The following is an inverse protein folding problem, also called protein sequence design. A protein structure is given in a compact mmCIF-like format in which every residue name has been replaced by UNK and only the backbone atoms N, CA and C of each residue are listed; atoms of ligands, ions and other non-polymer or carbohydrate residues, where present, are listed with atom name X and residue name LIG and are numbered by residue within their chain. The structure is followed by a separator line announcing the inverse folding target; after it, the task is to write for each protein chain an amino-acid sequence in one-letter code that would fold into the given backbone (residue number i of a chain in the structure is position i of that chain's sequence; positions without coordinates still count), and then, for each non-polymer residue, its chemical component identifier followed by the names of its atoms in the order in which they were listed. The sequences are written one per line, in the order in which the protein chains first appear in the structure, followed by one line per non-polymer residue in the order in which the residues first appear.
data_IF_083196852932
#
_entry.id   IF_083196852932
#
_cell.length_a   1.000
_cell.length_b   1.000
_cell.length_c   1.000
_cell.angle_alpha   90.00
_cell.angle_beta   90.00
_cell.angle_gamma   90.00
#
_symmetry.space_group_name_H-M   'P 1'
#
loop_
_entity.id
_entity.type
_entity.pdbx_description
1 polymer ?
#
# COMPACT_ATOMS: atom_id res chain seq x y z
N UNK A 1 15.88 4.02 62.03
CA UNK A 1 16.52 4.03 60.82
C UNK A 1 14.68 3.17 60.24
N UNK A 2 14.29 4.36 59.08
CA UNK A 2 13.25 3.36 58.52
C UNK A 2 13.29 5.07 57.30
N UNK A 3 13.85 4.23 56.01
CA UNK A 3 14.13 5.63 55.11
C UNK A 3 12.98 5.12 54.14
N UNK A 4 11.48 5.90 54.49
CA UNK A 4 10.57 6.36 53.39
C UNK A 4 11.56 6.56 52.07
N UNK A 5 11.93 5.96 51.34
CA UNK A 5 11.97 6.08 49.30
C UNK A 5 10.37 6.61 48.86
N UNK A 6 10.94 7.99 48.63
CA UNK A 6 9.29 8.80 47.88
C UNK A 6 9.39 8.67 46.68
N UNK A 7 8.80 8.34 45.92
CA UNK A 7 8.49 7.84 44.34
C UNK A 7 7.96 9.14 44.28
N UNK A 8 8.83 10.13 43.20
CA UNK A 8 8.94 10.90 42.35
C UNK A 8 8.37 10.33 41.07
N UNK A 9 6.81 10.60 40.87
CA UNK A 9 5.96 10.42 39.93
C UNK A 9 6.35 11.88 38.61
N UNK A 10 7.23 10.99 37.71
CA UNK A 10 7.48 11.59 36.60
C UNK A 10 6.24 12.40 35.25
N UNK A 11 6.01 13.56 35.67
CA UNK A 11 5.23 14.13 34.46
C UNK A 11 5.23 13.43 33.23
N UNK A 12 4.07 13.45 32.19
CA UNK A 12 4.54 12.56 30.80
C UNK A 12 5.60 13.68 30.20
N UNK A 13 5.33 14.90 30.50
CA UNK A 13 5.97 16.38 29.81
C UNK A 13 7.31 16.16 29.96
N UNK A 14 7.87 15.82 30.85
CA UNK A 14 9.47 15.26 31.07
C UNK A 14 9.31 14.40 30.96
N UNK A 15 9.29 13.30 30.22
CA UNK A 15 9.57 11.97 29.11
C UNK A 15 10.05 12.27 27.80
N UNK A 16 9.45 13.38 27.12
CA UNK A 16 9.81 13.99 25.91
C UNK A 16 10.83 14.35 26.04
N UNK A 17 11.93 12.99 25.36
CA UNK A 17 13.47 13.14 25.18
C UNK A 17 13.19 13.91 23.50
N UNK A 18 14.21 14.84 23.08
CA UNK A 18 14.29 15.33 22.27
C UNK A 18 14.84 14.86 21.12
N UNK A 19 13.64 13.92 20.60
CA UNK A 19 14.70 12.65 19.27
C UNK A 19 14.95 13.52 18.07
N UNK A 20 16.18 13.69 17.88
CA UNK A 20 16.72 13.64 16.37
C UNK A 20 16.08 13.28 15.03
N UNK A 21 14.64 14.05 14.63
CA UNK A 21 14.75 13.60 13.34
C UNK A 21 15.42 13.34 12.48
N UNK A 22 16.74 13.97 12.35
CA UNK A 22 17.52 13.55 11.46
C UNK A 22 18.49 12.13 11.38
N UNK A 23 18.32 11.38 12.69
CA UNK A 23 18.62 10.40 12.93
C UNK A 23 18.25 9.25 12.97
N UNK A 24 16.17 9.61 12.57
CA UNK A 24 15.50 8.35 12.17
C UNK A 24 16.00 8.12 10.96
N UNK A 25 15.81 6.26 10.63
CA UNK A 25 16.17 5.61 9.79
C UNK A 25 15.16 4.72 9.64
N UNK A 26 14.76 4.49 8.53
CA UNK A 26 13.99 3.45 8.25
C UNK A 26 14.43 1.97 8.34
N UNK A 27 13.54 0.91 8.87
CA UNK A 27 13.89 0.00 9.07
C UNK A 27 14.59 -1.21 8.35
N UNK A 28 14.73 -0.53 6.81
CA UNK A 28 15.21 -1.34 5.91
C UNK A 28 17.14 -1.37 5.31
N UNK A 29 16.63 0.81 6.38
CA UNK A 29 18.63 1.32 6.06
C UNK A 29 19.07 0.17 7.20
N UNK A 30 18.61 -0.31 8.01
CA UNK A 30 19.25 -1.26 8.96
C UNK A 30 20.10 -2.77 8.73
N UNK A 31 21.08 -3.36 8.15
CA UNK A 31 21.56 -4.38 7.69
C UNK A 31 20.79 -5.36 8.98
N UNK A 32 20.24 -5.92 8.63
CA UNK A 32 20.21 -8.14 9.01
C UNK A 32 21.19 -7.68 9.72
N UNK A 33 20.91 -8.50 11.40
CA UNK A 33 22.17 -8.78 12.51
C UNK A 33 22.82 -9.88 11.80
N UNK A 34 24.02 -9.67 12.23
CA UNK A 34 24.66 -10.41 11.34
C UNK A 34 25.14 -12.15 11.69
N UNK A 35 23.97 -12.57 12.16
CA UNK A 35 23.93 -14.11 12.70
C UNK A 35 22.38 -14.59 12.43
N UNK A 36 22.48 -15.65 11.75
CA UNK A 36 22.06 -17.32 12.40
C UNK A 36 21.81 -18.05 10.79
N UNK A 37 22.47 -17.47 9.84
CA UNK A 37 21.84 -18.32 8.60
C UNK A 37 23.47 -18.01 7.83
N UNK A 38 24.67 -18.44 7.86
CA UNK A 38 25.73 -18.85 6.86
C UNK A 38 25.59 -19.89 6.03
N UNK A 39 24.57 -20.70 6.64
CA UNK A 39 24.24 -21.81 5.46
C UNK A 39 23.48 -21.88 4.36
N UNK A 40 23.17 -20.41 4.06
CA UNK A 40 21.83 -20.25 2.42
C UNK A 40 22.83 -18.51 2.22
N UNK A 41 23.45 -18.81 0.92
CA UNK A 41 24.15 -18.13 0.30
C UNK A 41 23.72 -16.56 0.28
N UNK A 42 22.44 -16.28 1.11
CA UNK A 42 21.45 -15.05 1.03
C UNK A 42 22.30 -14.15 1.36
N UNK A 43 23.29 -13.48 1.27
CA UNK A 43 24.00 -12.04 1.50
C UNK A 43 22.92 -10.88 1.11
N UNK A 44 22.83 -10.49 2.86
CA UNK A 44 22.77 -8.86 3.19
C UNK A 44 21.12 -8.73 2.08
N UNK A 45 20.17 -9.55 1.86
CA UNK A 45 19.02 -9.07 1.33
C UNK A 45 18.51 -7.90 2.23
N UNK A 46 18.82 -6.43 2.08
CA UNK A 46 18.34 -5.36 2.09
C UNK A 46 16.41 -5.92 2.19
N UNK A 47 15.84 -5.91 2.95
CA UNK A 47 14.40 -5.96 3.09
C UNK A 47 13.78 -4.34 2.81
N UNK A 48 12.48 -4.21 1.85
CA UNK A 48 12.26 -3.29 1.61
C UNK A 48 10.49 -3.53 1.54
N UNK A 49 9.52 -2.07 1.51
CA UNK A 49 8.59 -1.92 1.44
C UNK A 49 7.87 -3.24 0.31
N UNK A 50 8.36 -3.38 -0.66
CA UNK A 50 7.86 -4.38 -1.71
C UNK A 50 8.30 -5.83 -0.85
N UNK A 51 8.78 -6.54 -0.10
CA UNK A 51 8.84 -7.45 0.81
C UNK A 51 7.61 -7.56 1.97
N UNK A 52 7.34 -6.62 2.53
CA UNK A 52 6.31 -6.52 3.37
C UNK A 52 4.84 -6.78 2.59
N UNK A 53 4.93 -5.93 1.74
CA UNK A 53 3.64 -6.08 0.64
C UNK A 53 3.35 -7.41 -0.24
N UNK A 54 4.28 -8.34 0.14
CA UNK A 54 4.40 -9.74 -0.83
C UNK A 54 4.21 -10.24 0.34
N UNK A 55 4.85 -10.44 1.50
CA UNK A 55 4.26 -11.57 2.61
C UNK A 55 2.74 -10.96 3.33
N UNK A 56 2.21 -9.78 3.17
CA UNK A 56 1.08 -9.68 3.07
C UNK A 56 -0.05 -10.23 1.98
N UNK A 57 0.38 -10.21 1.03
CA UNK A 57 0.23 -11.31 -0.25
C UNK A 57 -0.19 -12.55 -0.16
N UNK A 58 1.33 -12.93 0.60
CA UNK A 58 1.49 -14.37 0.95
C UNK A 58 0.64 -14.94 1.72
N UNK A 59 0.03 -13.93 2.80
CA UNK A 59 -0.66 -14.42 4.06
C UNK A 59 -1.92 -14.67 3.35
N UNK A 60 -2.42 -13.89 2.81
CA UNK A 60 -3.51 -13.58 2.15
C UNK A 60 -4.05 -15.18 1.39
N UNK A 61 -3.13 -15.12 0.25
CA UNK A 61 -3.10 -16.63 -0.65
C UNK A 61 -3.39 -17.80 0.38
N UNK A 62 -2.17 -17.71 1.82
CA UNK A 62 -3.30 -18.80 2.73
C UNK A 62 -4.07 -19.36 3.32
N UNK A 63 -4.84 -17.73 3.52
CA UNK A 63 -6.24 -17.46 4.82
C UNK A 63 -7.17 -18.19 3.55
N UNK A 64 -7.25 -17.96 2.19
CA UNK A 64 -8.27 -18.06 1.48
C UNK A 64 -7.88 -19.71 1.28
N UNK A 65 -6.89 -20.57 1.55
CA UNK A 65 -6.70 -22.04 1.11
C UNK A 65 -7.57 -22.67 2.14
N UNK A 66 -7.90 -24.09 2.21
CA UNK A 66 -9.16 -24.96 3.23
C UNK A 66 -7.67 -24.91 4.40
N UNK A 67 -8.01 -24.61 5.52
CA UNK A 67 -7.81 -24.74 6.55
C UNK A 67 -6.29 -26.44 6.72
N UNK A 68 -5.31 -25.43 6.11
CA UNK A 68 -3.80 -25.92 6.73
C UNK A 68 -3.43 -25.98 8.37
N UNK A 69 -4.56 -25.71 9.23
CA UNK A 69 -3.55 -25.55 10.47
C UNK A 69 -2.71 -24.41 10.98
N UNK A 70 -2.09 -23.85 9.74
CA UNK A 70 -1.57 -22.49 10.21
C UNK A 70 -2.07 -21.06 10.19
N UNK A 71 -3.53 -21.43 10.03
CA UNK A 71 -4.05 -19.85 10.25
C UNK A 71 -4.04 -18.84 10.88
N UNK A 72 -3.76 -19.16 12.46
CA UNK A 72 -3.58 -18.64 13.82
C UNK A 72 -2.00 -17.44 13.21
N UNK A 73 -1.12 -18.43 12.92
CA UNK A 73 0.28 -17.87 12.69
C UNK A 73 0.17 -17.16 11.40
N UNK A 74 -0.38 -17.42 10.20
CA UNK A 74 -0.45 -16.52 9.16
C UNK A 74 -1.12 -15.04 9.41
N UNK A 75 -2.70 -15.41 10.31
CA UNK A 75 -3.03 -14.01 11.16
C UNK A 75 -1.86 -13.33 11.60
N UNK A 76 -1.15 -13.45 12.80
CA UNK A 76 -0.60 -12.90 13.43
C UNK A 76 0.54 -12.75 12.92
N UNK A 77 1.34 -13.10 11.75
CA UNK A 77 2.43 -12.73 10.64
C UNK A 77 1.81 -11.72 9.52
N UNK A 78 0.29 -11.25 9.29
CA UNK A 78 -0.03 -10.68 8.65
C UNK A 78 -0.50 -9.52 9.46
N UNK A 79 -0.54 -9.41 10.90
CA UNK A 79 -0.97 -8.44 12.11
C UNK A 79 0.02 -7.54 11.88
N UNK A 80 1.45 -8.48 12.47
CA UNK A 80 2.58 -7.91 12.19
C UNK A 80 3.53 -7.21 11.02
N UNK A 81 3.45 -7.78 10.14
CA UNK A 81 3.80 -7.17 8.38
C UNK A 81 2.81 -5.71 8.39
N UNK A 82 1.65 -6.10 9.03
CA UNK A 82 0.79 -4.80 8.90
C UNK A 82 1.05 -3.56 9.53
N UNK A 83 1.14 -3.48 10.71
CA UNK A 83 2.15 -2.58 11.68
C UNK A 83 3.32 -2.82 11.19
N UNK A 84 4.29 -3.19 10.52
CA UNK A 84 5.74 -2.94 9.93
C UNK A 84 5.53 -1.83 8.83
N UNK A 85 4.35 -2.41 7.96
CA UNK A 85 4.26 -1.49 6.78
C UNK A 85 3.92 0.15 6.74
N UNK A 86 3.00 0.01 7.97
CA UNK A 86 2.63 1.07 8.47
C UNK A 86 3.53 2.34 9.15
N UNK A 87 4.37 1.42 10.02
CA UNK A 87 5.62 2.42 10.65
C UNK A 87 6.71 2.78 9.78
N UNK A 88 6.87 1.82 8.49
CA UNK A 88 8.05 2.14 7.54
C UNK A 88 6.96 3.07 6.30
N UNK A 89 6.13 3.43 6.12
CA UNK A 89 5.63 4.28 5.42
C UNK A 89 5.25 5.46 6.15
N UNK A 90 5.30 5.68 7.00
CA UNK A 90 5.60 6.84 8.16
C UNK A 90 6.84 7.30 8.17
N UNK A 91 7.80 6.48 8.52
CA UNK A 91 9.17 6.83 8.31
C UNK A 91 10.00 7.19 6.97
N UNK A 92 8.89 7.31 5.82
CA UNK A 92 9.39 7.07 4.79
C UNK A 92 8.81 8.27 4.30
N UNK A 93 7.83 9.07 5.10
CA UNK A 93 6.98 9.84 4.91
C UNK A 93 8.35 10.97 5.37
N UNK A 94 8.65 11.11 6.83
CA UNK A 94 9.28 11.52 7.68
C UNK A 94 11.07 11.92 7.35
N UNK A 95 11.32 10.79 7.05
CA UNK A 95 12.43 11.10 6.53
C UNK A 95 12.73 11.09 4.85
N UNK A 96 11.69 11.39 3.74
CA UNK A 96 11.91 11.89 2.55
C UNK A 96 11.50 12.91 2.52
N UNK A 97 10.86 13.63 3.15
CA UNK A 97 10.18 15.33 3.52
C UNK A 97 11.79 15.78 3.83
N UNK A 98 12.69 15.53 4.98
CA UNK A 98 14.39 15.42 5.01
C UNK A 98 15.40 15.66 3.69
N UNK A 99 15.17 14.46 2.68
CA UNK A 99 15.73 13.85 1.92
C UNK A 99 15.85 14.30 0.66
N UNK A 100 14.68 15.25 0.50
CA UNK A 100 14.13 15.41 -0.79
C UNK A 100 15.23 16.48 -1.83
N UNK A 101 16.57 16.71 -1.20
CA UNK A 101 17.67 17.29 -1.65
C UNK A 101 18.75 16.32 -2.39
N UNK A 102 18.60 14.82 -2.08
CA UNK A 102 20.08 13.55 -2.31
C UNK A 102 19.51 12.84 -3.37
N UNK A 103 18.13 12.60 -3.67
CA UNK A 103 17.71 11.45 -5.06
C UNK A 103 16.37 11.72 -5.32
N UNK A 104 16.31 11.56 -6.32
CA UNK A 104 14.70 11.35 -7.39
C UNK A 104 13.97 10.37 -7.18
N UNK A 105 13.31 10.11 -6.48
CA UNK A 105 12.55 8.44 -5.89
C UNK A 105 11.91 9.08 -7.20
N UNK A 106 11.81 7.89 -7.73
CA UNK A 106 10.92 7.94 -9.27
C UNK A 106 9.53 7.67 -9.18
N UNK A 107 8.91 9.32 -9.69
CA UNK A 107 7.24 8.50 -9.49
C UNK A 107 6.47 7.66 -9.67
N UNK A 108 7.22 7.03 -10.52
CA UNK A 108 5.97 5.73 -11.04
C UNK A 108 6.62 4.40 -10.55
N UNK A 109 7.72 4.52 -9.17
CA UNK A 109 7.69 3.13 -8.11
C UNK A 109 6.83 3.76 -7.14
N UNK A 110 6.52 5.49 -7.23
CA UNK A 110 5.70 5.61 -5.88
C UNK A 110 4.29 5.82 -5.87
N UNK A 111 4.25 5.55 -7.71
CA UNK A 111 2.40 5.55 -8.32
C UNK A 111 2.54 3.86 -7.65
N UNK A 112 3.38 3.33 -8.09
CA UNK A 112 2.93 1.58 -8.45
C UNK A 112 3.15 1.05 -6.74
N UNK A 113 3.87 1.52 -5.70
CA UNK A 113 3.24 1.19 -4.32
C UNK A 113 2.21 1.68 -3.48
N UNK A 114 1.59 2.96 -4.07
CA UNK A 114 0.22 3.37 -3.80
C UNK A 114 -0.73 2.58 -3.96
N UNK A 115 -0.41 2.49 -5.52
CA UNK A 115 -0.81 1.20 -5.97
C UNK A 115 -1.48 0.07 -5.26
N UNK A 116 -0.44 -0.73 -4.86
CA UNK A 116 -0.73 -1.70 -3.96
C UNK A 116 -1.01 -1.93 -2.61
N UNK A 117 -0.50 -0.55 -1.87
CA UNK A 117 -1.37 -0.31 -0.73
C UNK A 117 -3.11 -0.16 -0.53
N UNK A 118 -3.10 0.54 -1.97
CA UNK A 118 -4.63 0.27 -2.64
C UNK A 118 -5.02 -0.77 -2.26
N UNK A 119 -4.77 -1.86 -3.51
CA UNK A 119 -4.96 -2.81 -3.97
C UNK A 119 -5.09 -3.86 -2.38
N UNK A 120 -3.88 -3.30 -1.24
CA UNK A 120 -4.20 -4.37 -0.09
C UNK A 120 -5.02 -3.65 1.39
N UNK A 121 -5.49 -2.94 1.12
CA UNK A 121 -6.09 -2.17 2.30
C UNK A 121 -7.42 -1.48 1.48
N UNK A 122 -7.81 -1.29 0.38
CA UNK A 122 -9.26 -0.44 -0.02
C UNK A 122 -9.99 -0.49 0.55
N UNK A 123 -10.61 0.37 1.19
CA UNK A 123 -11.81 0.83 2.16
C UNK A 123 -13.14 0.81 1.21
N UNK A 124 -14.07 0.31 0.71
CA UNK A 124 -14.93 0.92 0.27
C UNK A 124 -16.24 0.85 0.85
N UNK A 125 -16.91 2.76 0.98
CA UNK A 125 -17.96 2.40 1.96
C UNK A 125 -18.83 2.02 1.25
N UNK A 126 -19.70 1.33 2.65
CA UNK A 126 -20.94 0.59 2.68
C UNK A 126 -21.92 0.64 1.72
N UNK A 127 -22.24 2.13 1.64
CA UNK A 127 -23.11 2.10 0.27
C UNK A 127 -23.12 1.92 -0.97
N UNK A 128 -22.30 1.29 -1.15
CA UNK A 128 -21.96 0.55 -2.69
C UNK A 128 -22.21 -1.25 -2.43
N UNK A 129 -23.22 -1.52 -1.90
CA UNK A 129 -23.87 -2.82 -1.60
C UNK A 129 -23.81 -3.22 -2.71
N UNK A 130 -22.80 -4.12 -3.08
CA UNK A 130 -23.55 -5.75 -3.31
C UNK A 130 -21.80 -6.62 -4.15
N UNK A 131 -20.25 -5.41 -3.99
CA UNK A 131 -19.63 -6.96 -4.60
C UNK A 131 -18.71 -6.26 -3.40
N UNK A 132 -18.94 -7.57 -2.44
CA UNK A 132 -17.13 -8.04 -1.97
C UNK A 132 -15.92 -8.29 -2.18
N UNK A 133 -15.96 -8.78 -3.77
CA UNK A 133 -14.83 -8.23 -4.79
C UNK A 133 -12.96 -7.06 -4.56
N UNK A 134 -14.45 -5.81 -4.16
CA UNK A 134 -13.60 -4.59 -3.55
C UNK A 134 -13.24 -4.34 -2.74
N UNK A 135 -13.37 -5.43 -1.63
CA UNK A 135 -12.89 -4.94 -0.31
C UNK A 135 -11.39 -5.42 -0.01
N UNK A 136 -10.70 -4.48 0.21
CA UNK A 136 -8.69 -4.56 0.73
C UNK A 136 -8.71 -6.19 1.06
N UNK A 137 -7.79 -6.58 0.44
CA UNK A 137 -7.29 -8.13 0.02
C UNK A 137 -7.32 -8.50 2.46
N UNK A 138 -6.35 -7.68 2.85
CA UNK A 138 -6.31 -7.65 4.26
C UNK A 138 -7.42 -7.78 5.16
N UNK A 139 -8.39 -6.93 4.80
CA UNK A 139 -10.13 -6.74 5.82
C UNK A 139 -10.42 -8.06 6.23
N UNK A 140 -10.45 -9.49 5.59
CA UNK A 140 -10.71 -10.58 6.78
C UNK A 140 -9.40 -11.82 7.39
N UNK A 141 -8.09 -11.23 7.12
CA UNK A 141 -6.99 -11.35 7.40
C UNK A 141 -6.71 -11.11 9.02
N UNK A 142 -6.94 -9.74 9.07
CA UNK A 142 -6.25 -8.85 10.35
C UNK A 142 -7.31 -8.35 10.89
N UNK A 143 -7.18 -8.53 12.35
CA UNK A 143 -8.31 -7.94 13.43
C UNK A 143 -8.61 -6.19 12.59
N UNK A 144 -10.04 -6.13 13.03
CA UNK A 144 -10.58 -4.64 13.18
C UNK A 144 -9.70 -3.22 13.57
N UNK A 145 -9.43 -3.50 14.84
CA UNK A 145 -7.89 -2.44 15.32
C UNK A 145 -7.19 -2.68 14.48
N UNK A 146 -6.50 -3.13 14.12
CA UNK A 146 -5.15 -3.41 13.29
C UNK A 146 -5.58 -2.65 11.85
N UNK A 147 -6.78 -3.22 10.99
CA UNK A 147 -7.41 -2.74 10.13
C UNK A 147 -7.78 -1.10 9.80
N UNK A 148 -8.21 -0.64 11.34
CA UNK A 148 -8.85 0.57 11.38
C UNK A 148 -7.32 1.23 12.09
N UNK A 149 -6.13 0.75 12.21
CA UNK A 149 -4.72 1.31 12.37
C UNK A 149 -4.14 1.87 11.32
N UNK A 150 -4.32 0.96 10.04
CA UNK A 150 -3.73 1.12 8.88
C UNK A 150 -4.23 1.59 7.86
N UNK A 151 -5.23 2.23 8.05
CA UNK A 151 -6.59 3.07 7.16
C UNK A 151 -6.19 4.22 7.43
N UNK A 152 -6.15 4.57 9.02
CA UNK A 152 -5.51 5.72 9.36
C UNK A 152 -4.17 6.48 8.75
N UNK A 153 -3.05 5.49 8.91
CA UNK A 153 -1.67 5.57 8.95
C UNK A 153 -1.43 5.73 7.38
N UNK A 154 -2.47 4.72 6.60
CA UNK A 154 -2.26 4.88 4.80
C UNK A 154 -3.03 5.29 4.17
N UNK A 155 -3.83 6.44 4.95
CA UNK A 155 -5.08 7.29 4.33
C UNK A 155 -4.14 8.29 3.04
N UNK A 156 -3.25 8.77 2.79
CA UNK A 156 -2.61 9.93 2.00
C UNK A 156 -2.40 9.16 0.63
N UNK A 157 -1.56 7.56 0.69
CA UNK A 157 -1.36 7.34 0.00
C UNK A 157 -2.39 6.44 -1.12
N UNK A 158 -3.31 6.00 -0.29
CA UNK A 158 -5.17 5.54 -0.41
C UNK A 158 -5.51 6.75 -1.21
N UNK A 159 -5.39 7.83 -0.77
CA UNK A 159 -6.13 9.37 -1.64
C UNK A 159 -5.34 9.29 -2.89
N UNK A 160 -4.05 9.39 -3.04
CA UNK A 160 -2.77 9.46 -3.84
C UNK A 160 -3.62 8.91 -4.83
N UNK A 161 -3.49 6.91 -4.50
CA UNK A 161 -3.66 6.36 -5.62
C UNK A 161 -5.16 6.16 -5.80
N UNK A 162 -5.97 6.80 -5.57
CA UNK A 162 -7.28 6.43 -6.05
C UNK A 162 -7.23 7.78 -7.09
N UNK A 163 -6.76 8.90 -7.08
CA UNK A 163 -6.77 9.57 -7.85
C UNK A 163 -5.59 9.59 -9.14
N UNK A 164 -4.64 8.47 -8.61
CA UNK A 164 -4.01 8.10 -9.87
C UNK A 164 -5.07 7.37 -10.98
N UNK A 165 -5.90 6.57 -9.96
CA UNK A 165 -6.56 5.42 -10.79
C UNK A 165 -7.70 5.93 -11.46
N UNK A 166 -8.01 7.18 -11.18
CA UNK A 166 -9.15 7.75 -11.93
C UNK A 166 -8.74 8.53 -13.16
N UNK A 167 -7.43 9.84 -12.95
CA UNK A 167 -7.15 10.05 -13.68
C UNK A 167 -6.47 9.08 -15.10
N UNK A 168 -6.00 7.97 -14.78
CA UNK A 168 -6.01 6.75 -15.72
C UNK A 168 -6.83 6.51 -16.79
N UNK A 169 -8.31 6.34 -16.15
CA UNK A 169 -9.31 5.69 -16.43
C UNK A 169 -9.86 6.95 -17.44
N UNK A 170 -9.50 8.57 -16.71
CA UNK A 170 -9.91 9.52 -17.41
C UNK A 170 -9.30 9.72 -18.46
N UNK A 171 -8.12 8.98 -19.03
CA UNK A 171 -7.38 9.33 -20.28
C UNK A 171 -7.51 7.73 -21.05
N UNK A 172 -7.54 7.00 -20.62
CA UNK A 172 -8.25 6.09 -21.40
C UNK A 172 -9.56 5.95 -22.10
N UNK A 173 -10.85 6.43 -21.57
CA UNK A 173 -11.97 6.58 -21.92
C UNK A 173 -12.73 8.41 -22.96
N UNK A 174 -10.54 9.36 -22.72
CA UNK A 174 -11.25 9.95 -24.00
C UNK A 174 -10.42 9.23 -25.59
N UNK A 175 -9.17 8.33 -24.98
CA UNK A 175 -8.89 8.05 -26.34
C UNK A 175 -9.30 6.88 -26.81
N UNK A 176 -10.22 6.59 -26.13
CA UNK A 176 -10.90 5.38 -26.62
C UNK A 176 -12.41 6.41 -27.53
N UNK A 177 -12.92 7.46 -26.97
CA UNK A 177 -13.73 8.47 -27.66
C UNK A 177 -12.92 8.95 -29.39
N UNK A 178 -11.84 9.04 -28.60
CA UNK A 178 -10.86 9.58 -29.83
C UNK A 178 -10.82 9.11 -31.46
N UNK A 179 -10.89 7.83 -31.20
CA UNK A 179 -10.67 6.48 -31.87
C UNK A 179 -12.57 6.23 -32.96
N UNK A 180 -13.44 6.70 -31.95
CA UNK A 180 -15.14 6.29 -32.51
C UNK A 180 -15.15 7.81 -33.50
N UNK A 181 -14.43 8.73 -33.22
CA UNK A 181 -15.24 9.95 -34.26
C UNK A 181 -15.03 10.35 -35.44
N UNK A 182 -13.61 9.03 -36.21
CA UNK A 182 -13.48 9.20 -37.52
C UNK A 182 -14.26 8.00 -38.32
N UNK A 183 -15.67 7.71 -37.91
CA UNK A 183 -16.67 7.61 -38.78
C UNK A 183 -17.55 8.68 -39.93
N UNK A 184 -16.68 8.69 -40.97
CA UNK A 184 -16.86 9.59 -42.00
C UNK A 184 -18.17 9.38 -42.68
N UNK A 185 -19.07 10.45 -42.55
CA UNK A 185 -20.55 10.06 -43.42
C UNK A 185 -20.59 10.16 -44.77
N UNK A 186 -20.31 8.97 -45.78
CA UNK A 186 -20.50 8.64 -47.16
C UNK A 186 -22.28 8.54 -46.81
N UNK A 187 -23.05 9.75 -46.71
CA UNK A 187 -24.53 9.20 -47.85
C UNK A 187 -24.14 10.97 -49.17
N UNK A 188 -24.85 9.99 -50.16
CA UNK A 188 -25.46 10.41 -51.40
C UNK A 188 -24.35 9.70 -52.41
N UNK A 189 -24.42 9.47 -53.54
CA UNK A 189 -26.35 9.71 -54.18
C UNK A 189 -26.80 8.32 -55.27
N UNK A 190 -28.20 8.67 -55.06
CA UNK A 190 -28.52 7.49 -56.28
C UNK A 190 -28.56 8.13 -57.88
N UNK A 191 -28.65 7.80 -58.69
CA UNK A 191 -29.43 7.73 -59.79
C UNK A 191 -29.39 6.62 -60.98
N UNK A 192 -30.16 6.34 -61.39
CA UNK A 192 -31.15 5.97 -62.79
C UNK A 192 -30.29 5.10 -63.74
N UNK A 193 -31.55 4.37 -64.37
CA UNK A 193 -31.17 3.32 -65.98
C UNK A 193 -30.64 2.28 -65.88
N UNK A 194 -31.32 0.87 -66.20
CA UNK A 194 -32.02 0.77 -66.81
C UNK A 194 -31.73 0.62 -68.15
N UNK A 195 -31.94 -1.13 -68.90
CA UNK A 195 -31.93 -1.33 -70.23
C UNK A 195 -32.10 -2.65 -70.27
N UNK A 196 -33.37 -3.38 -70.78
CA UNK A 196 -33.36 -4.43 -71.12
C UNK A 196 -32.21 -5.76 -72.11
N UNK A 197 -32.19 -6.99 -71.80
CA UNK A 197 -32.63 -7.97 -72.72
C UNK A 197 -33.33 -8.91 -72.48
#
# INVERSE_FOLDING_TARGET
RSGRSKREIVGSDRLAGVEDVMKRKCIFEYDAAHFVYESAGMSKLKVTLGHLILALRWCHQHMTRPNDGYHSVVKCLAERATVLLGAEVALHEEIGTAKQEVGQVSMDLVKRVNAQLLDLFEDVDEDQHHDTSRLGRMKTVIDDSTWNAIQRQLSREMIAARNDREEEQKKNLQQTHGMASSGSPYRRAGLFRGVSF
#
